data_IF_255544308165
#
_entry.id   IF_255544308165
#
_cell.length_a   1.000
_cell.length_b   1.000
_cell.length_c   1.000
_cell.angle_alpha   90.00
_cell.angle_beta   90.00
_cell.angle_gamma   90.00
#
_symmetry.space_group_name_H-M   'P 1'
#
loop_
_entity.id
_entity.type
_entity.pdbx_description
1 polymer ?
#
# COMPACT_ATOMS: atom_id res chain seq x y z
N UNK A 1 -1.88 -11.31 21.10
CA UNK A 1 -2.73 -10.30 20.47
C UNK A 1 -2.18 -9.00 20.94
N UNK A 2 -2.22 -8.25 19.91
CA UNK A 2 -2.21 -7.05 20.17
C UNK A 2 -2.97 -5.95 19.78
N UNK A 3 -3.67 -6.02 20.98
CA UNK A 3 -5.04 -5.50 21.44
C UNK A 3 -5.37 -4.16 21.63
N UNK A 4 -4.98 -3.71 21.65
CA UNK A 4 -4.55 -1.63 22.13
C UNK A 4 -4.08 -1.36 20.57
N UNK A 5 -3.35 -1.71 20.07
CA UNK A 5 -2.49 -1.53 18.75
C UNK A 5 -3.76 -0.26 17.93
N UNK A 6 -3.59 1.07 17.48
CA UNK A 6 -4.42 1.82 17.26
C UNK A 6 -3.59 2.47 16.17
N UNK A 7 -2.21 2.28 16.43
CA UNK A 7 -1.38 2.97 15.29
C UNK A 7 -0.12 1.48 14.75
N UNK A 8 -0.01 1.89 13.61
CA UNK A 8 0.97 0.83 13.13
C UNK A 8 1.67 1.61 11.71
N UNK A 9 3.56 1.12 11.92
CA UNK A 9 4.14 1.94 10.89
C UNK A 9 5.21 0.66 10.28
N UNK A 10 5.20 0.60 9.35
CA UNK A 10 5.97 -0.81 8.46
C UNK A 10 6.71 -0.42 7.38
N UNK A 11 8.06 -0.84 7.41
CA UNK A 11 8.84 -0.88 6.69
C UNK A 11 9.18 -2.25 5.89
N UNK A 12 9.20 -2.60 4.81
CA UNK A 12 8.81 -3.95 4.01
C UNK A 12 9.83 -3.57 2.74
N UNK A 13 10.66 -4.62 2.78
CA UNK A 13 11.89 -4.86 1.64
C UNK A 13 12.00 -6.12 0.65
N UNK A 14 11.12 -6.91 1.54
CA UNK A 14 11.33 -8.40 0.51
C UNK A 14 10.06 -9.09 0.79
N UNK A 15 8.86 -8.70 1.37
CA UNK A 15 8.04 -9.50 2.02
C UNK A 15 6.91 -9.51 0.87
N UNK A 16 6.16 -10.54 0.30
CA UNK A 16 5.20 -10.72 -1.20
C UNK A 16 3.46 -9.71 -0.42
N UNK A 17 2.49 -9.73 -1.47
CA UNK A 17 1.69 -9.17 -0.65
C UNK A 17 0.44 -10.20 -0.05
N UNK A 18 0.85 -11.40 -0.56
CA UNK A 18 -0.08 -12.21 0.30
C UNK A 18 0.36 -13.01 1.59
N UNK A 19 2.03 -12.48 1.96
CA UNK A 19 2.31 -12.76 3.62
C UNK A 19 1.95 -11.66 4.18
N UNK A 20 1.91 -10.72 3.49
CA UNK A 20 1.19 -9.09 4.47
C UNK A 20 -0.12 -9.19 4.33
N UNK A 21 -0.46 -9.66 3.44
CA UNK A 21 -2.26 -10.13 3.91
C UNK A 21 -2.33 -10.93 5.81
N UNK A 22 -1.85 -12.47 5.50
CA UNK A 22 -1.81 -13.22 7.04
C UNK A 22 -0.98 -11.99 7.60
N UNK A 23 -0.17 -11.44 7.63
CA UNK A 23 0.14 -10.68 8.65
C UNK A 23 -0.71 -9.99 9.02
N UNK A 24 -1.58 -8.82 8.47
CA UNK A 24 -2.51 -8.19 9.04
C UNK A 24 -3.80 -8.56 9.46
N UNK A 25 -3.97 -10.21 8.82
CA UNK A 25 -5.18 -10.48 9.18
C UNK A 25 -4.52 -11.30 10.74
N UNK A 26 -3.49 -11.19 11.14
CA UNK A 26 -3.26 -11.37 12.46
C UNK A 26 -3.27 -10.52 13.74
N UNK A 27 -3.63 -9.21 12.94
CA UNK A 27 -3.61 -7.81 13.60
C UNK A 27 -5.29 -7.53 14.25
N UNK A 28 -5.48 -8.12 15.16
CA UNK A 28 -6.62 -7.49 16.03
C UNK A 28 -7.19 -6.06 15.53
N UNK A 29 -8.12 -5.98 15.41
CA UNK A 29 -8.69 -4.60 14.16
C UNK A 29 -9.18 -3.22 15.04
N UNK A 30 -8.65 -2.71 16.11
CA UNK A 30 -8.45 -1.64 16.50
C UNK A 30 -7.67 -0.66 15.90
N UNK A 31 -6.94 -0.91 14.54
CA UNK A 31 -6.20 -0.06 14.14
C UNK A 31 -6.41 1.43 13.31
N UNK A 32 -6.15 2.76 13.54
CA UNK A 32 -6.94 3.75 13.23
C UNK A 32 -5.91 4.05 12.07
N UNK A 33 -4.70 3.52 12.23
CA UNK A 33 -3.49 4.21 11.47
C UNK A 33 -2.90 3.58 11.13
N UNK A 34 -2.56 3.39 9.71
CA UNK A 34 -1.80 2.33 8.97
C UNK A 34 -1.03 3.29 8.00
N UNK A 35 0.40 3.22 8.79
CA UNK A 35 1.33 3.20 7.76
C UNK A 35 2.64 2.44 7.21
N UNK A 36 2.92 2.43 5.55
CA UNK A 36 3.23 1.12 5.36
C UNK A 36 4.32 1.93 4.06
N UNK A 37 5.46 0.98 3.99
CA UNK A 37 6.60 1.92 2.96
C UNK A 37 7.29 0.17 2.28
N UNK A 38 7.12 -0.02 1.10
CA UNK A 38 7.40 -0.73 0.48
C UNK A 38 8.38 -0.69 -0.55
N UNK A 39 9.79 -1.55 -0.10
CA UNK A 39 10.48 -1.69 -1.30
C UNK A 39 10.24 -2.86 -1.60
N UNK A 40 9.82 -3.50 -2.47
CA UNK A 40 9.64 -4.76 -3.67
C UNK A 40 9.41 -5.13 -4.92
N UNK A 41 9.84 -5.68 -5.48
CA UNK A 41 9.88 -6.44 -7.07
C UNK A 41 8.21 -6.95 -7.08
N UNK A 42 7.18 -6.88 -6.08
CA UNK A 42 5.84 -7.92 -5.98
C UNK A 42 4.95 -6.56 -6.76
N UNK A 43 4.71 -6.78 -7.75
CA UNK A 43 3.47 -5.21 -8.47
C UNK A 43 2.13 -5.47 -7.88
N UNK A 44 1.79 -6.82 -7.09
CA UNK A 44 0.76 -6.85 -6.70
C UNK A 44 0.59 -5.75 -5.48
N UNK A 45 1.59 -5.55 -4.85
CA UNK A 45 1.41 -4.19 -3.88
C UNK A 45 0.53 -2.73 -4.57
N UNK A 46 0.10 -3.29 -6.07
CA UNK A 46 -0.42 -2.01 -6.82
C UNK A 46 -1.31 -2.43 -7.25
N UNK A 47 -1.84 -3.49 -7.17
CA UNK A 47 -3.34 -3.98 -7.00
C UNK A 47 -4.38 -2.78 -6.00
N UNK A 48 -5.14 -2.29 -6.18
CA UNK A 48 -6.08 -1.44 -5.43
C UNK A 48 -6.91 -1.96 -4.80
N UNK A 49 -7.57 -2.92 -5.86
CA UNK A 49 -8.83 -3.79 -5.20
C UNK A 49 -8.50 -4.97 -4.45
N UNK A 50 -7.17 -5.54 -4.33
CA UNK A 50 -6.70 -6.04 -3.20
C UNK A 50 -6.36 -5.58 -1.89
N UNK A 51 -5.60 -4.46 -2.03
CA UNK A 51 -6.08 -3.32 -0.46
C UNK A 51 -7.31 -3.02 -0.22
N UNK A 52 -8.31 -2.56 -0.83
CA UNK A 52 -9.43 -2.56 -0.55
C UNK A 52 -10.22 -3.47 0.32
N UNK A 53 -10.21 -5.10 -0.15
CA UNK A 53 -10.92 -6.16 0.58
C UNK A 53 -9.73 -6.10 1.77
N UNK A 54 -8.71 -6.13 1.45
CA UNK A 54 -7.74 -6.29 3.01
C UNK A 54 -8.61 -5.04 3.91
N UNK A 55 -8.54 -3.74 4.05
CA UNK A 55 -8.77 -3.06 4.59
C UNK A 55 -10.57 -3.39 4.43
N UNK A 56 -11.22 -3.63 4.12
CA UNK A 56 -12.61 -4.08 4.64
C UNK A 56 -12.83 -5.06 5.48
N UNK A 57 -12.23 -6.35 4.90
CA UNK A 57 -11.91 -7.56 5.80
C UNK A 57 -11.31 -7.38 7.46
N UNK A 58 -10.44 -6.34 7.71
CA UNK A 58 -9.20 -6.76 8.28
C UNK A 58 -9.19 -5.78 9.59
N UNK A 59 -9.45 -4.36 8.88
CA UNK A 59 -9.25 -2.93 8.99
C UNK A 59 -10.39 -2.07 9.21
N UNK A 60 -11.71 -2.41 9.73
CA UNK A 60 -13.22 -1.28 9.80
C UNK A 60 -12.80 -0.59 10.32
N UNK A 61 -11.83 -0.40 11.36
CA UNK A 61 -11.64 1.20 11.65
C UNK A 61 -10.48 2.04 11.96
N UNK A 62 -10.15 1.87 10.43
CA UNK A 62 -8.99 2.44 9.46
C UNK A 62 -9.17 3.67 9.25
N UNK A 63 -8.81 4.45 9.82
CA UNK A 63 -8.95 6.24 9.46
C UNK A 63 -8.06 6.91 8.16
N UNK A 64 -7.10 6.07 8.74
CA UNK A 64 -5.73 6.92 7.65
C UNK A 64 -4.67 5.85 7.48
N UNK A 65 -4.65 5.74 6.29
CA UNK A 65 -3.47 5.00 5.64
C UNK A 65 -2.42 6.43 4.80
N UNK A 66 -1.68 5.29 4.76
CA UNK A 66 -0.69 6.24 3.72
C UNK A 66 0.38 4.70 3.23
N UNK A 67 0.82 4.88 2.12
CA UNK A 67 1.21 3.72 1.08
C UNK A 67 2.25 4.67 0.57
N UNK A 68 3.45 3.49 0.47
CA UNK A 68 4.47 4.57 -0.25
C UNK A 68 5.00 2.94 -0.60
N UNK A 69 5.16 2.95 -2.24
CA UNK A 69 5.63 1.75 -3.04
C UNK A 69 6.77 2.36 -3.64
N UNK A 70 8.22 1.55 -3.70
CA UNK A 70 9.32 2.12 -4.36
C UNK A 70 9.76 0.75 -4.95
N UNK A 71 10.14 1.02 -6.18
CA UNK A 71 10.19 0.81 -7.52
C UNK A 71 11.83 0.50 -7.74
N UNK A 72 12.24 -0.09 -8.32
CA UNK A 72 13.59 0.05 -8.78
C UNK A 72 13.75 -0.87 -10.44
N UNK A 73 13.71 0.23 -10.93
CA UNK A 73 13.66 0.10 -12.87
C UNK A 73 14.72 -0.99 -13.03
N UNK A 74 15.05 -2.12 -12.96
CA UNK A 74 15.90 -3.26 -13.80
C UNK A 74 15.01 -3.06 -14.78
N UNK A 75 15.29 -2.43 -15.86
CA UNK A 75 14.71 -2.58 -17.31
C UNK A 75 13.70 -3.19 -18.24
N UNK A 76 12.34 -3.71 -17.58
CA UNK A 76 10.97 -4.63 -18.15
C UNK A 76 9.84 -3.22 -17.96
N UNK A 77 9.71 -2.32 -18.86
CA UNK A 77 8.95 -1.29 -18.99
C UNK A 77 7.00 -1.89 -18.37
N UNK A 78 6.48 -2.59 -17.14
CA UNK A 78 5.13 -2.35 -17.20
C UNK A 78 4.88 -1.41 -15.86
N UNK A 79 5.00 -0.25 -16.44
CA UNK A 79 4.69 1.08 -15.79
C UNK A 79 3.47 1.00 -15.51
N UNK A 80 2.62 0.88 -14.17
CA UNK A 80 1.64 1.25 -13.71
C UNK A 80 -0.08 0.79 -14.62
N UNK A 81 0.27 -0.65 -15.21
CA UNK A 81 -0.83 -0.77 -15.19
C UNK A 81 -1.65 -1.69 -13.67
N UNK A 82 -2.76 -0.61 -13.51
CA UNK A 82 -3.78 -0.60 -12.57
C UNK A 82 -3.91 0.72 -11.70
N UNK A 83 -2.07 1.08 -11.52
CA UNK A 83 -3.03 2.75 -10.54
C UNK A 83 -3.64 3.33 -10.65
N UNK A 84 -4.51 3.37 -12.02
CA UNK A 84 -6.04 4.22 -12.42
C UNK A 84 -7.14 3.62 -11.42
N UNK A 85 -6.92 2.36 -10.55
CA UNK A 85 -7.60 1.55 -9.84
C UNK A 85 -7.87 2.44 -8.48
N UNK A 86 -6.90 2.84 -8.23
CA UNK A 86 -6.62 4.07 -7.39
C UNK A 86 -7.37 5.34 -7.39
N UNK A 87 -7.99 5.66 -8.18
CA UNK A 87 -9.15 6.57 -8.52
C UNK A 87 -10.05 6.32 -8.36
N UNK A 88 -10.57 4.67 -7.99
CA UNK A 88 -12.01 4.21 -7.68
C UNK A 88 -12.82 5.55 -6.48
N UNK A 89 -14.05 5.65 -6.63
CA UNK A 89 -14.63 6.29 -5.43
C UNK A 89 -14.28 5.62 -4.00
N UNK A 90 -14.15 4.61 -3.81
CA UNK A 90 -13.52 4.16 -2.58
C UNK A 90 -11.83 4.81 -1.71
N UNK A 91 -11.24 5.27 -2.79
CA UNK A 91 -9.80 6.03 -2.37
C UNK A 91 -10.01 7.70 -2.73
N UNK A 92 -10.65 7.77 -3.31
CA UNK A 92 -11.04 9.06 -3.20
C UNK A 92 -11.54 10.14 -2.11
N UNK A 93 -13.01 9.37 -1.91
CA UNK A 93 -13.41 9.64 -0.47
C UNK A 93 -12.91 9.64 0.40
N UNK A 94 -12.02 8.72 0.44
CA UNK A 94 -10.99 8.51 1.89
C UNK A 94 -9.93 9.43 2.09
N UNK A 95 -9.40 10.07 1.19
CA UNK A 95 -8.69 11.10 0.78
C UNK A 95 -7.30 10.87 1.64
N UNK A 96 -6.99 9.42 1.53
CA UNK A 96 -5.60 8.53 1.81
C UNK A 96 -5.33 9.14 1.19
N UNK A 97 -3.13 8.86 1.47
CA UNK A 97 -2.00 8.85 0.90
C UNK A 97 -1.48 7.90 -0.14
N UNK A 98 -1.12 7.42 -1.05
CA UNK A 98 -0.50 6.93 -2.19
C UNK A 98 0.36 7.14 -3.46
N UNK A 99 1.61 6.99 -2.59
CA UNK A 99 2.52 7.43 -4.01
C UNK A 99 3.55 6.07 -4.50
N UNK A 100 3.78 6.47 -5.05
CA UNK A 100 4.53 5.31 -5.83
C UNK A 100 6.18 6.02 -6.22
N UNK A 101 7.43 5.26 -5.38
CA UNK A 101 8.31 6.29 -6.10
C UNK A 101 9.22 5.34 -6.29
N UNK A 102 9.82 6.03 -7.68
CA UNK A 102 10.23 5.44 -9.03
C UNK A 102 11.70 5.67 -9.05
N UNK A 103 12.78 4.50 -8.84
CA UNK A 103 13.95 5.08 -9.10
C UNK A 103 14.61 4.33 -10.35
N UNK A 104 14.82 5.25 -11.16
CA UNK A 104 15.57 4.97 -12.31
C UNK A 104 16.89 5.77 -12.99
N UNK A 105 17.55 5.23 -13.15
CA UNK A 105 18.95 5.79 -13.35
C UNK A 105 19.78 7.12 -12.67
N UNK A 106 18.96 6.65 -11.51
CA UNK A 106 19.83 7.56 -9.91
C UNK A 106 18.55 8.72 -9.95
N UNK A 107 18.02 9.27 -10.69
CA UNK A 107 16.31 9.94 -10.84
C UNK A 107 15.49 9.04 -9.86
N UNK A 108 14.88 10.05 -8.84
CA UNK A 108 13.66 10.09 -8.06
C UNK A 108 12.27 10.71 -8.71
N UNK A 109 11.44 10.07 -8.83
CA UNK A 109 9.94 10.76 -9.37
C UNK A 109 9.09 9.67 -8.70
N UNK A 110 8.01 11.11 -8.34
CA UNK A 110 6.82 10.26 -7.61
C UNK A 110 5.29 10.66 -8.15
N UNK A 111 4.98 9.18 -8.24
CA UNK A 111 3.33 9.16 -9.17
C UNK A 111 2.24 8.93 -8.23
N UNK A 112 1.68 10.51 -7.78
CA UNK A 112 0.55 10.30 -7.54
C UNK A 112 -0.78 10.07 -7.82
N UNK A 113 -1.61 8.62 -7.82
CA UNK A 113 -2.26 7.84 -9.06
C UNK A 113 -3.63 9.04 -9.17
N UNK A 114 -4.24 10.18 -8.01
CA UNK A 114 -4.90 10.86 -7.80
C UNK A 114 -4.92 12.48 -6.99
N UNK A 115 -3.56 12.69 -7.55
CA UNK A 115 -3.32 14.49 -6.94
C UNK A 115 -3.31 15.09 -8.58
#
# INVERSE_FOLDING_TARGET
ALTNLTYLSLRIFSLNFHDFEIFIGKIHSKLITLSVNISSNDITYLDAYRWERLILQHLPQLERFSFQYLDHVDNEHRYFEGLNQFCSPFWIKRRWIFDVKIVDEGIVYVVHPYK
#
